data_IF_864012178157
#
_entry.id   IF_864012178157
#
_cell.length_a   1.000
_cell.length_b   1.000
_cell.length_c   1.000
_cell.angle_alpha   90.00
_cell.angle_beta   90.00
_cell.angle_gamma   90.00
#
_symmetry.space_group_name_H-M   'P 1'
#
loop_
_entity.id
_entity.type
_entity.pdbx_description
1 polymer ?
#
# COMPACT_ATOMS: atom_id res chain seq x y z
N UNK A 1 -15.02 37.07 8.00
CA UNK A 1 -13.76 36.63 8.62
C UNK A 1 -13.04 35.27 9.01
N UNK A 2 -12.03 34.91 7.85
CA UNK A 2 -11.54 33.46 7.83
C UNK A 2 -11.08 32.78 8.96
N UNK A 3 -12.45 31.81 9.65
CA UNK A 3 -11.47 30.70 10.33
C UNK A 3 -10.62 29.74 9.33
N UNK A 4 -9.88 30.21 9.25
CA UNK A 4 -8.22 28.87 9.01
C UNK A 4 -8.56 27.71 10.05
N UNK A 5 -8.60 26.62 9.27
CA UNK A 5 -9.16 25.17 9.67
C UNK A 5 -8.30 24.14 8.63
N UNK A 6 -7.28 24.41 8.31
CA UNK A 6 -6.47 23.33 7.68
C UNK A 6 -6.26 22.23 8.67
N UNK A 7 -7.38 21.16 8.42
CA UNK A 7 -7.44 19.99 9.42
C UNK A 7 -6.22 19.03 9.18
N UNK A 8 -5.07 19.57 10.22
CA UNK A 8 -4.19 18.26 10.56
C UNK A 8 -3.76 17.65 9.53
N UNK A 9 -2.90 18.22 8.69
CA UNK A 9 -2.01 17.24 7.48
C UNK A 9 -1.19 16.08 8.37
N UNK A 10 -1.93 14.98 9.54
CA UNK A 10 -0.87 14.05 9.32
C UNK A 10 -0.82 13.05 7.95
N UNK A 11 0.06 13.42 6.89
CA UNK A 11 -0.54 13.22 5.85
C UNK A 11 0.48 11.74 5.50
N UNK A 12 0.03 10.88 5.91
CA UNK A 12 -0.20 9.18 5.82
C UNK A 12 -1.13 8.74 6.34
N UNK A 13 -0.62 6.87 5.30
CA UNK A 13 -2.18 5.95 5.75
C UNK A 13 -2.20 5.92 7.67
N UNK A 14 -3.11 5.49 8.09
CA UNK A 14 -3.09 5.75 9.58
C UNK A 14 -3.43 4.54 10.03
N UNK A 15 -3.85 3.50 9.08
CA UNK A 15 -4.27 1.93 9.16
C UNK A 15 -3.41 1.14 8.52
N UNK A 16 -3.06 -0.40 8.58
CA UNK A 16 -2.35 -1.51 8.23
C UNK A 16 -3.81 -1.18 6.40
N UNK A 17 -4.41 -1.05 6.38
CA UNK A 17 -5.46 -1.08 5.70
C UNK A 17 -5.62 -0.06 4.50
N UNK A 18 -5.43 1.07 5.30
CA UNK A 18 -5.03 2.35 4.12
C UNK A 18 -3.82 2.49 3.60
N UNK A 19 -2.76 1.45 4.17
CA UNK A 19 -1.21 1.64 3.56
C UNK A 19 -1.27 0.56 2.23
N UNK A 20 -1.76 -0.42 2.23
CA UNK A 20 -2.18 -1.29 1.81
C UNK A 20 -2.81 -0.82 0.10
N UNK A 21 -4.26 -0.42 0.73
CA UNK A 21 -4.61 0.96 -0.60
C UNK A 21 -4.05 1.65 -1.03
N UNK A 22 -3.45 2.68 -0.48
CA UNK A 22 -2.70 3.64 -0.84
C UNK A 22 -1.81 3.26 -2.22
N UNK A 23 -1.06 1.78 -1.60
CA UNK A 23 0.12 1.04 -2.36
C UNK A 23 -0.37 0.94 -3.66
N UNK A 24 -1.45 0.05 -3.59
CA UNK A 24 -1.90 -0.66 -4.75
C UNK A 24 -2.66 0.54 -5.88
N UNK A 25 -3.12 1.61 -4.82
CA UNK A 25 -4.03 2.65 -5.71
C UNK A 25 -2.93 3.01 -6.46
N UNK A 26 -1.80 3.83 -5.78
CA UNK A 26 -0.27 4.16 -6.95
C UNK A 26 0.01 3.48 -7.88
N UNK A 27 0.19 1.89 -7.41
CA UNK A 27 0.60 1.26 -8.54
C UNK A 27 -0.60 1.16 -9.64
N UNK A 28 -1.43 1.17 -9.48
CA UNK A 28 -2.75 1.11 -10.47
C UNK A 28 -2.80 2.61 -11.41
N UNK A 29 -2.77 3.57 -10.58
CA UNK A 29 -2.11 5.06 -11.73
C UNK A 29 -1.08 5.24 -11.88
N UNK A 30 -0.51 4.00 -11.70
CA UNK A 30 1.13 4.65 -12.52
C UNK A 30 1.97 5.38 -11.44
N UNK A 31 1.82 5.99 -10.53
CA UNK A 31 2.18 6.86 -9.63
C UNK A 31 3.41 6.71 -9.27
N UNK A 32 4.13 6.67 -9.69
CA UNK A 32 5.82 6.42 -9.21
C UNK A 32 5.90 7.50 -7.71
N UNK A 33 5.42 8.10 -7.61
CA UNK A 33 6.08 9.44 -6.29
C UNK A 33 4.79 9.09 -5.14
N UNK A 34 3.61 8.26 -5.51
CA UNK A 34 2.89 8.17 -4.47
C UNK A 34 3.04 6.70 -4.37
N UNK A 35 3.42 5.59 -4.96
CA UNK A 35 4.24 4.58 -4.62
C UNK A 35 5.29 4.72 -3.59
N UNK A 36 5.87 5.54 -4.10
CA UNK A 36 7.41 5.41 -3.14
C UNK A 36 7.16 5.90 -1.40
N UNK A 37 5.86 7.21 -1.66
CA UNK A 37 5.76 7.40 -0.40
C UNK A 37 4.61 6.46 0.40
N UNK A 38 4.10 5.30 -0.38
CA UNK A 38 3.18 4.60 0.27
C UNK A 38 3.88 3.44 0.67
N UNK A 39 5.65 3.31 0.33
CA UNK A 39 6.71 2.62 0.56
C UNK A 39 7.08 2.42 1.87
N UNK A 40 7.45 1.24 2.61
CA UNK A 40 8.54 1.87 3.79
C UNK A 40 10.21 2.28 2.81
N UNK A 41 10.60 2.63 3.98
CA UNK A 41 11.66 3.51 3.95
C UNK A 41 12.83 2.01 3.13
N UNK A 42 12.98 1.06 3.48
CA UNK A 42 13.32 -0.54 2.94
C UNK A 42 13.48 0.12 1.59
N UNK A 43 12.42 -0.11 1.02
CA UNK A 43 12.05 -0.24 -0.57
C UNK A 43 11.78 0.65 -1.11
N UNK A 44 11.61 1.57 -0.66
CA UNK A 44 11.68 2.89 -1.21
C UNK A 44 12.23 3.09 -2.31
N UNK A 45 13.62 3.20 -2.55
CA UNK A 45 14.41 3.30 -3.71
C UNK A 45 14.61 1.95 -4.60
N UNK A 46 13.60 1.07 -4.53
CA UNK A 46 12.94 -0.03 -5.58
C UNK A 46 11.60 0.09 -5.78
N UNK A 47 10.92 1.34 -5.22
CA UNK A 47 9.56 0.97 -5.82
C UNK A 47 9.30 1.23 -7.51
N UNK A 48 9.89 1.25 -8.61
CA UNK A 48 9.86 0.84 -9.88
C UNK A 48 10.08 -0.07 -10.28
N UNK A 49 11.02 -0.97 -9.62
CA UNK A 49 11.50 -2.50 -9.74
C UNK A 49 9.97 -3.15 -8.98
N UNK A 50 9.31 -2.59 -7.84
CA UNK A 50 8.35 -3.50 -7.40
C UNK A 50 7.03 -3.05 -8.14
N UNK A 51 6.81 -2.26 -8.99
CA UNK A 51 5.66 -1.64 -9.81
C UNK A 51 6.21 -2.80 -11.21
N UNK A 52 7.05 -3.04 -11.50
CA UNK A 52 7.37 -3.81 -12.59
C UNK A 52 7.54 -5.41 -12.31
N UNK A 53 7.44 -5.94 -10.72
CA UNK A 53 7.37 -7.35 -10.46
C UNK A 53 5.91 -7.64 -10.38
N UNK A 54 5.45 -6.39 -9.27
CA UNK A 54 3.46 -6.80 -8.76
C UNK A 54 2.74 -6.46 -10.31
N UNK A 55 2.99 -5.39 -11.04
CA UNK A 55 1.84 -5.20 -11.99
C UNK A 55 2.43 -4.95 -13.59
N UNK A 56 3.22 -6.25 -13.63
CA UNK A 56 4.46 -6.11 -14.43
C UNK A 56 3.23 -7.11 -15.73
N UNK A 57 2.99 -8.33 -15.41
CA UNK A 57 2.72 -9.43 -15.66
C UNK A 57 1.15 -9.72 -16.49
N UNK A 58 0.12 -9.15 -15.13
CA UNK A 58 -1.43 -8.94 -14.91
C UNK A 58 -1.28 -7.87 -14.75
N UNK A 59 -2.24 -6.86 -15.46
CA UNK A 59 -2.72 -5.58 -14.71
C UNK A 59 -3.64 -6.02 -13.44
N UNK A 60 -3.53 -5.51 -12.21
CA UNK A 60 -4.42 -5.20 -11.46
C UNK A 60 -5.06 -4.41 -11.23
N UNK A 61 -6.54 -4.55 -11.57
CA UNK A 61 -7.67 -3.65 -11.33
C UNK A 61 -8.03 -3.01 -10.18
N UNK A 62 -8.10 -3.93 -9.36
CA UNK A 62 -7.93 -3.83 -7.74
C UNK A 62 -7.70 -4.57 -7.22
N UNK A 63 -8.52 -4.57 -5.54
CA UNK A 63 -7.87 -5.40 -4.68
C UNK A 63 -8.94 -5.52 -3.29
N UNK A 64 -9.08 -6.51 -2.39
CA UNK A 64 -10.36 -7.31 -1.46
C UNK A 64 -9.75 -7.48 -0.79
N UNK A 65 -9.35 -6.98 0.22
CA UNK A 65 -8.69 -7.01 1.62
C UNK A 65 -9.53 -8.11 2.37
N UNK A 66 -9.20 -9.11 2.97
CA UNK A 66 -9.50 -10.19 3.59
C UNK A 66 -9.39 -10.15 5.23
N UNK A 67 -7.73 -9.82 5.79
CA UNK A 67 -7.93 -9.91 7.05
C UNK A 67 -6.92 -8.87 7.26
N UNK A 68 -7.01 -8.24 8.56
CA UNK A 68 -5.55 -7.82 9.22
C UNK A 68 -5.22 -7.78 10.25
N UNK A 69 -3.77 -8.35 10.60
CA UNK A 69 -2.91 -8.70 11.49
C UNK A 69 -1.79 -7.86 12.15
N UNK A 70 -2.15 -7.00 13.19
CA UNK A 70 -1.54 -6.19 13.58
C UNK A 70 -0.78 -6.60 14.98
N UNK A 71 0.18 -6.32 14.29
CA UNK A 71 1.78 -6.63 16.28
C UNK A 71 2.21 -5.56 16.59
N UNK A 72 1.51 -4.34 17.07
CA UNK A 72 2.58 -2.94 17.48
C UNK A 72 2.62 -2.08 15.92
N UNK A 73 3.83 -2.15 15.50
CA UNK A 73 4.49 -1.38 14.65
C UNK A 73 4.36 -2.25 13.34
N UNK A 74 3.69 -3.23 12.84
CA UNK A 74 4.02 -3.77 12.02
C UNK A 74 2.18 -4.58 11.83
N UNK A 75 2.13 -4.74 10.62
CA UNK A 75 0.80 -5.80 10.57
C UNK A 75 0.59 -6.95 9.18
N UNK A 76 0.53 -8.06 9.20
CA UNK A 76 -0.18 -8.75 8.21
C UNK A 76 -0.78 -8.73 7.55
N UNK A 77 -1.46 -8.21 6.24
CA UNK A 77 -2.53 -8.09 5.87
C UNK A 77 -2.35 -9.14 4.39
N UNK A 78 -3.99 -9.95 4.45
CA UNK A 78 -3.87 -10.59 3.44
C UNK A 78 -5.41 -10.33 2.42
N UNK A 79 -4.42 -10.08 1.55
CA UNK A 79 -5.81 -9.69 0.41
C UNK A 79 -5.57 -10.66 -0.90
N UNK A 80 -6.91 -9.98 -1.83
CA UNK A 80 -6.85 -11.02 -3.27
C UNK A 80 -6.72 -9.45 -3.98
N UNK A 81 -5.80 -9.75 -5.05
CA UNK A 81 -5.64 -9.19 -6.30
C UNK A 81 -6.88 -9.77 -7.34
N UNK A 82 -7.35 -8.41 -7.98
CA UNK A 82 -8.20 -8.62 -9.31
C UNK A 82 -7.59 -8.57 -10.13
N UNK A 83 -7.14 -9.39 -10.57
CA UNK A 83 -6.18 -9.27 -12.53
C UNK A 83 -7.27 -9.38 -13.43
N UNK A 84 -7.32 -8.25 -14.73
CA UNK A 84 -7.99 -8.45 -15.74
C UNK A 84 -8.08 -9.67 -16.51
N UNK A 85 -9.04 -10.09 -16.71
CA UNK A 85 -8.71 -11.50 -17.23
C UNK A 85 -9.91 -12.72 -15.73
N UNK A 86 -10.48 -12.16 -14.63
CA UNK A 86 -10.96 -12.38 -13.69
C UNK A 86 -10.30 -14.07 -12.98
N UNK A 87 -8.78 -13.71 -12.95
CA UNK A 87 -7.94 -14.83 -11.93
C UNK A 87 -8.17 -13.54 -10.95
N UNK A 88 -7.90 -14.41 -9.57
CA UNK A 88 -7.69 -13.75 -8.43
C UNK A 88 -6.37 -14.39 -8.01
N UNK A 89 -5.62 -13.63 -7.46
CA UNK A 89 -4.35 -13.99 -6.54
C UNK A 89 -4.25 -13.43 -4.96
N UNK A 90 -4.25 -14.86 -4.33
CA UNK A 90 -4.00 -14.10 -2.86
C UNK A 90 -2.69 -14.36 -2.12
N UNK A 91 -2.84 -12.61 -1.61
CA UNK A 91 -1.15 -11.79 -1.52
C UNK A 91 -1.41 -11.92 -0.13
N UNK A 92 -0.40 -12.56 0.94
CA UNK A 92 0.02 -11.77 2.24
C UNK A 92 1.09 -10.50 2.19
N UNK A 93 0.79 -9.67 2.58
CA UNK A 93 1.59 -8.29 2.55
C UNK A 93 2.13 -8.09 3.95
N UNK A 94 3.19 -7.82 4.34
CA UNK A 94 3.22 -6.84 5.05
C UNK A 94 3.75 -5.03 5.59
N UNK A 95 2.68 -4.82 5.72
CA UNK A 95 2.85 -2.72 6.69
C UNK A 95 3.32 -2.87 7.61
N UNK A 96 4.53 -1.56 7.92
CA UNK A 96 4.83 -1.13 9.11
C UNK A 96 4.86 0.55 9.16
N UNK A 97 4.58 0.39 10.45
CA UNK A 97 4.39 1.99 10.95
C UNK A 97 5.64 2.79 10.89
N UNK A 98 5.98 3.76 10.37
CA UNK A 98 7.25 5.03 10.09
C UNK A 98 7.06 5.92 10.21
N UNK A 99 7.28 6.65 11.02
CA UNK A 99 7.25 8.30 11.74
C UNK A 99 6.39 9.01 11.58
N UNK A 100 4.60 7.78 12.43
CA UNK A 100 3.34 7.91 12.67
C UNK A 100 2.75 7.01 11.08
N UNK A 101 3.17 6.74 10.43
CA UNK A 101 2.18 6.55 9.15
C UNK A 101 2.85 5.05 8.66
N UNK A 102 1.41 4.24 8.77
CA UNK A 102 1.46 2.88 7.86
C UNK A 102 2.06 3.07 6.31
N UNK A 103 3.21 1.78 5.88
CA UNK A 103 3.83 1.88 5.09
C UNK A 103 3.59 0.31 4.58
N UNK A 104 3.77 -0.15 2.87
CA UNK A 104 3.87 -0.99 2.45
C UNK A 104 5.25 -1.51 2.83
N UNK A 105 5.66 -2.83 2.99
CA UNK A 105 6.96 -3.45 3.23
C UNK A 105 6.95 -4.92 2.57
N UNK A 106 7.16 -5.01 1.80
CA UNK A 106 6.57 -6.61 1.07
C UNK A 106 5.86 -7.25 1.03
N UNK A 107 5.86 -8.65 0.41
CA UNK A 107 5.13 -9.85 0.53
C UNK A 107 5.72 -10.23 2.39
N UNK A 108 4.63 -11.22 3.24
CA UNK A 108 4.60 -11.56 4.18
C UNK A 108 5.13 -12.94 4.27
N UNK A 109 6.41 -13.62 4.52
CA UNK A 109 6.75 -14.56 4.51
C UNK A 109 6.50 -15.72 5.21
#
# INVERSE_FOLDING_TARGET
MLASGCGSSNDGPQTPKDAVNAFYKAGMDDDLDALTDATCAKYAGRASEALSGIFGENEIIGIEIASVKENGSTAVVNLSELEDGATTSNVLTTVVKENGHWAWCGDAD
#
